data_IF_515057205404
#
_entry.id   IF_515057205404
#
_cell.length_a   1.000
_cell.length_b   1.000
_cell.length_c   1.000
_cell.angle_alpha   90.00
_cell.angle_beta   90.00
_cell.angle_gamma   90.00
#
_symmetry.space_group_name_H-M   'P 1'
#
loop_
_entity.id
_entity.type
_entity.pdbx_description
1 polymer ?
#
# COMPACT_ATOMS: atom_id res chain seq x y z
N UNK A 1 -4.42 -4.38 -11.17
CA UNK A 1 -5.75 -3.84 -11.04
C UNK A 1 -5.71 -4.14 -9.15
N UNK A 2 -6.00 -3.04 -8.66
CA UNK A 2 -6.31 -3.42 -6.67
C UNK A 2 -7.84 -4.59 -6.68
N UNK A 3 -7.59 -5.51 -5.99
CA UNK A 3 -8.44 -6.78 -5.74
C UNK A 3 -9.30 -6.09 -4.74
N UNK A 4 -9.02 -5.42 -3.39
CA UNK A 4 -9.52 -5.38 -2.23
C UNK A 4 -9.23 -3.87 -2.00
N UNK A 5 -9.92 -3.22 -1.06
CA UNK A 5 -9.37 -2.11 -0.24
C UNK A 5 -10.02 -1.46 0.71
N UNK A 6 -9.93 -2.14 2.66
CA UNK A 6 -10.48 -2.03 3.29
C UNK A 6 -11.30 -0.86 3.83
N UNK A 7 -10.40 0.70 3.67
CA UNK A 7 -10.82 1.79 3.98
C UNK A 7 -11.12 2.53 2.82
N UNK A 8 -11.06 2.40 1.74
CA UNK A 8 -11.53 3.09 0.84
C UNK A 8 -12.22 2.54 -0.54
N UNK A 9 -13.33 1.43 -0.45
CA UNK A 9 -13.44 0.69 -1.42
C UNK A 9 -14.16 1.37 -2.66
N UNK A 10 -14.05 3.06 -3.15
CA UNK A 10 -13.59 3.49 -4.36
C UNK A 10 -12.45 2.73 -4.74
N UNK A 11 -11.25 2.73 -4.23
CA UNK A 11 -10.38 2.23 -4.78
C UNK A 11 -10.24 0.64 -5.51
N UNK A 12 -11.56 -0.15 -4.89
CA UNK A 12 -11.22 -1.14 -5.58
C UNK A 12 -11.61 -1.63 -7.40
N UNK A 13 -10.52 -2.12 -7.95
CA UNK A 13 -10.74 -2.44 -8.96
C UNK A 13 -10.17 -1.33 -10.69
N UNK A 14 -9.47 -0.26 -9.24
CA UNK A 14 -8.93 0.71 -10.52
C UNK A 14 -7.44 0.24 -10.56
N UNK A 15 -6.48 0.52 -11.43
CA UNK A 15 -5.20 0.41 -11.48
C UNK A 15 -4.39 1.60 -10.78
N UNK A 16 -3.38 1.50 -9.96
CA UNK A 16 -3.18 1.87 -9.11
C UNK A 16 -1.11 1.64 -9.27
N UNK A 17 -0.85 1.42 -10.21
CA UNK A 17 0.50 1.31 -11.09
C UNK A 17 1.20 2.55 -10.40
N UNK A 18 0.71 3.60 -11.00
CA UNK A 18 1.26 5.04 -11.10
C UNK A 18 1.01 5.51 -9.35
N UNK A 19 0.29 4.91 -8.41
CA UNK A 19 -0.18 5.92 -7.48
C UNK A 19 0.95 6.37 -6.53
N UNK A 20 1.22 7.66 -6.27
CA UNK A 20 2.05 8.22 -5.56
C UNK A 20 2.14 8.98 -4.27
N UNK A 21 2.45 8.82 -3.37
CA UNK A 21 2.52 9.57 -2.13
C UNK A 21 2.48 10.73 -2.45
N UNK A 22 2.06 11.88 -1.56
CA UNK A 22 2.59 13.24 -1.60
C UNK A 22 3.92 13.42 -1.37
N UNK A 23 4.49 12.92 -1.12
CA UNK A 23 6.25 13.11 -1.60
C UNK A 23 6.55 12.54 -2.88
N UNK A 24 5.97 12.37 -3.44
CA UNK A 24 5.94 11.50 -4.50
C UNK A 24 6.92 9.91 -4.97
N UNK A 25 6.45 9.42 -3.76
CA UNK A 25 6.76 7.90 -3.84
C UNK A 25 5.74 6.78 -4.03
N UNK A 26 6.57 5.79 -5.48
CA UNK A 26 5.98 5.35 -6.38
C UNK A 26 5.20 3.81 -5.17
N UNK A 27 3.70 3.93 -4.57
CA UNK A 27 3.66 3.12 -3.25
C UNK A 27 3.35 1.50 -4.38
N UNK A 28 2.49 1.83 -4.88
CA UNK A 28 2.30 0.16 -5.76
C UNK A 28 3.59 -0.72 -6.93
N UNK A 29 4.69 0.40 -7.09
CA UNK A 29 5.67 -0.08 -7.78
C UNK A 29 7.04 -1.22 -6.45
N UNK A 30 6.62 0.16 -5.37
CA UNK A 30 8.17 -0.47 -4.20
C UNK A 30 7.07 -1.74 -3.56
N UNK A 31 5.93 -2.02 -3.39
CA UNK A 31 5.18 -3.01 -3.37
C UNK A 31 5.52 -4.46 -3.98
N UNK A 32 4.98 -3.95 -5.29
CA UNK A 32 5.21 -5.12 -6.13
C UNK A 32 6.87 -5.78 -6.27
N UNK A 33 7.73 -4.43 -6.29
CA UNK A 33 9.29 -4.78 -6.18
C UNK A 33 9.65 -5.59 -4.68
N UNK A 34 8.93 -5.53 -3.38
CA UNK A 34 9.09 -6.43 -2.46
C UNK A 34 8.92 -7.95 -2.77
N UNK A 35 7.16 -8.50 -3.57
CA UNK A 35 6.79 -9.42 -3.73
C UNK A 35 7.56 -10.03 -4.93
N UNK A 36 8.43 -9.58 -5.62
CA UNK A 36 8.93 -10.01 -6.58
C UNK A 36 10.23 -10.57 -6.14
N UNK A 37 11.12 -9.43 -5.22
CA UNK A 37 12.35 -9.69 -4.60
C UNK A 37 12.78 -10.88 -3.52
N UNK A 38 11.46 -10.48 -2.55
CA UNK A 38 11.21 -11.24 -1.15
C UNK A 38 10.31 -11.70 -1.18
N UNK A 39 9.18 -11.99 -1.41
CA UNK A 39 8.03 -12.23 -1.45
C UNK A 39 6.96 -12.10 -0.38
N UNK A 40 8.09 -11.69 0.34
CA UNK A 40 6.98 -10.52 2.12
C UNK A 40 8.14 -9.79 2.18
N UNK A 41 7.50 -8.60 3.36
CA UNK A 41 8.37 -7.85 4.23
C UNK A 41 7.74 -6.71 4.61
N UNK A 42 8.19 -5.86 5.40
CA UNK A 42 7.37 -4.47 5.75
C UNK A 42 8.16 -3.36 4.50
N UNK A 43 7.47 -2.44 4.40
CA UNK A 43 7.32 -1.31 3.49
C UNK A 43 7.29 0.10 4.63
N UNK A 44 8.14 1.01 4.34
CA UNK A 44 7.51 1.85 5.44
C UNK A 44 8.45 3.15 4.89
N UNK A 45 8.12 4.11 5.18
CA UNK A 45 8.74 5.73 5.22
C UNK A 45 7.97 6.48 3.72
N UNK A 46 6.73 5.80 4.00
CA UNK A 46 5.22 6.50 2.90
C UNK A 46 4.26 7.03 3.60
N UNK A 47 3.43 8.07 2.69
CA UNK A 47 2.45 8.66 3.24
C UNK A 47 0.99 8.01 2.81
N UNK A 48 0.21 8.07 3.76
CA UNK A 48 -1.31 7.98 3.12
C UNK A 48 -2.63 8.20 4.06
N UNK A 49 -3.63 8.12 3.51
CA UNK A 49 -4.96 8.95 4.48
C UNK A 49 -4.91 7.95 5.55
N UNK A 50 -4.89 8.34 6.57
CA UNK A 50 -5.51 7.72 7.50
C UNK A 50 -7.17 7.62 7.34
N UNK A 51 -8.45 6.65 7.38
CA UNK A 51 -9.37 6.84 7.44
C UNK A 51 -10.26 7.40 8.46
N UNK A 52 -9.20 7.26 9.58
CA UNK A 52 -9.99 7.52 11.25
C UNK A 52 -9.90 9.00 11.57
N UNK A 53 -8.80 9.65 11.40
CA UNK A 53 -7.72 11.05 11.18
C UNK A 53 -8.60 11.85 10.10
N UNK A 54 -8.93 11.29 8.90
CA UNK A 54 -8.84 12.03 7.81
C UNK A 54 -7.61 13.14 7.42
N UNK A 55 -6.50 12.54 8.28
CA UNK A 55 -5.11 13.25 7.41
C UNK A 55 -4.06 12.08 7.05
N UNK A 56 -3.45 12.86 6.40
CA UNK A 56 -2.13 12.03 5.21
C UNK A 56 -0.96 12.27 6.61
N UNK A 57 -1.02 10.82 7.08
CA UNK A 57 0.12 10.39 8.48
C UNK A 57 1.38 9.36 7.27
N UNK A 58 2.26 9.04 8.41
CA UNK A 58 3.02 8.50 7.99
C UNK A 58 2.51 6.59 7.85
N UNK A 59 2.84 5.58 7.14
CA UNK A 59 2.39 4.15 7.45
C UNK A 59 3.50 3.37 7.01
N UNK A 60 2.81 2.08 7.92
CA UNK A 60 4.07 0.79 7.99
C UNK A 60 3.18 0.34 7.30
N UNK A 61 3.29 -1.30 5.92
CA UNK A 61 2.76 -2.02 5.81
C UNK A 61 3.66 -3.26 5.59
N UNK A 62 3.09 -4.28 6.56
CA UNK A 62 3.08 -5.41 6.31
C UNK A 62 3.06 -6.46 4.73
N UNK A 63 3.23 -6.53 3.78
CA UNK A 63 3.38 -7.29 2.69
C UNK A 63 3.79 -8.54 2.76
N UNK A 64 2.76 -9.63 1.78
CA UNK A 64 2.99 -10.91 1.51
C UNK A 64 2.10 -11.63 0.54
N UNK A 65 3.44 -12.01 -0.78
CA UNK A 65 2.44 -12.55 -1.95
C UNK A 65 2.25 -13.69 -1.73
N UNK A 66 0.87 -14.28 -1.93
CA UNK A 66 -0.23 -15.39 -2.06
C UNK A 66 -0.28 -15.74 -3.39
N UNK A 67 -0.06 -16.41 -3.68
CA UNK A 67 0.40 -16.71 -5.62
C UNK A 67 -0.15 -15.63 -6.00
N UNK A 68 -0.60 -15.38 -7.19
CA UNK A 68 -0.53 -14.09 -7.95
C UNK A 68 -1.00 -12.79 -7.40
N UNK A 69 -1.42 -12.77 -6.12
CA UNK A 69 -2.03 -11.61 -5.34
C UNK A 69 -0.84 -10.74 -4.20
N UNK A 70 -1.23 -9.94 -4.14
CA UNK A 70 -0.30 -9.12 -2.98
C UNK A 70 -0.98 -9.01 -1.91
N UNK A 71 -1.31 -9.10 -0.71
CA UNK A 71 -1.85 -9.07 0.53
C UNK A 71 -0.97 -7.90 1.84
N UNK A 72 -1.69 -7.34 1.89
CA UNK A 72 -0.85 -6.34 2.86
C UNK A 72 -1.83 -5.97 3.99
N UNK A 73 -1.76 -5.68 5.21
CA UNK A 73 -1.92 -4.94 6.04
C UNK A 73 -1.11 -3.40 7.21
N UNK A 74 -1.38 -2.74 7.18
CA UNK A 74 -0.51 -2.19 8.27
C UNK A 74 -1.10 -0.88 9.22
N UNK A 75 0.29 -0.10 9.80
CA UNK A 75 -0.33 1.00 10.89
C UNK A 75 0.31 1.99 10.72
N UNK A 76 -0.78 3.30 10.95
CA UNK A 76 -0.31 4.47 10.52
C UNK A 76 0.65 4.97 11.85
N UNK A 77 1.90 5.64 12.10
CA UNK A 77 2.67 6.11 12.85
C UNK A 77 2.05 7.22 13.61
N UNK A 78 0.91 7.80 13.66
CA UNK A 78 0.95 9.53 14.09
C UNK A 78 1.84 10.57 13.52
#
# INVERSE_FOLDING_TARGET
KNLAQGANPKLVGKDLINLKDPDGKPLIQMFIELAKTKGKGWIEGYKFMNPVSQKIEGKAMYLERVGDTLVGCGIYKG
#
